data_IF_348369599339
#
_entry.id   IF_348369599339
#
_cell.length_a   1.000
_cell.length_b   1.000
_cell.length_c   1.000
_cell.angle_alpha   90.00
_cell.angle_beta   90.00
_cell.angle_gamma   90.00
#
_symmetry.space_group_name_H-M   'P 1'
#
loop_
_entity.id
_entity.type
_entity.pdbx_description
1 polymer ?
#
# COMPACT_ATOMS: atom_id res chain seq x y z
N UNK A 1 -11.59 4.70 15.12
CA UNK A 1 -10.42 5.11 14.47
C UNK A 1 -11.49 5.48 12.97
N UNK A 2 -11.21 6.65 12.03
CA UNK A 2 -11.94 6.84 10.78
C UNK A 2 -11.23 5.68 9.63
N UNK A 3 -12.22 5.34 8.75
CA UNK A 3 -11.64 4.39 7.59
C UNK A 3 -10.58 5.49 6.77
N UNK A 4 -10.47 6.76 6.97
CA UNK A 4 -9.58 7.43 6.18
C UNK A 4 -7.87 7.41 6.70
N UNK A 5 -8.07 7.28 7.92
CA UNK A 5 -6.86 7.19 8.90
C UNK A 5 -6.20 5.51 8.31
N UNK A 6 -6.84 4.57 8.34
CA UNK A 6 -6.86 2.85 7.79
C UNK A 6 -6.16 3.09 6.27
N UNK A 7 -6.70 4.15 5.75
CA UNK A 7 -6.74 4.11 4.35
C UNK A 7 -4.79 4.81 3.95
N UNK A 8 -4.60 5.71 4.98
CA UNK A 8 -3.74 6.28 4.73
C UNK A 8 -2.30 5.27 5.53
N UNK A 9 -2.75 4.60 6.55
CA UNK A 9 -1.95 3.57 6.97
C UNK A 9 -1.48 2.39 5.37
N UNK A 10 -2.35 2.02 5.19
CA UNK A 10 -2.29 1.23 4.12
C UNK A 10 -1.59 1.46 3.14
N UNK A 11 -1.76 2.72 2.25
CA UNK A 11 -0.84 3.46 1.52
C UNK A 11 0.66 3.29 2.13
N UNK A 12 0.89 4.21 3.47
CA UNK A 12 2.05 4.14 3.93
C UNK A 12 2.94 2.82 3.99
N UNK A 13 2.36 1.75 4.38
CA UNK A 13 2.67 0.28 4.11
C UNK A 13 3.18 -0.02 2.77
N UNK A 14 1.94 0.18 2.02
CA UNK A 14 2.33 -0.06 0.33
C UNK A 14 3.55 0.73 -0.02
N UNK A 15 3.67 2.20 0.08
CA UNK A 15 5.12 2.65 -0.42
C UNK A 15 6.50 1.89 0.89
N UNK A 16 6.40 1.91 1.81
CA UNK A 16 7.37 1.21 2.39
C UNK A 16 7.80 -0.20 1.49
N UNK A 17 6.91 -0.85 1.87
CA UNK A 17 7.17 -2.15 0.66
C UNK A 17 7.88 -2.37 -0.67
N UNK A 18 7.10 -0.78 -0.86
CA UNK A 18 8.17 -0.89 -2.30
C UNK A 18 9.54 -0.34 -2.31
N UNK A 19 9.94 0.79 -1.26
CA UNK A 19 11.38 0.83 -1.15
C UNK A 19 12.21 -0.42 -0.77
N UNK A 20 11.40 -0.89 -0.01
CA UNK A 20 12.32 -2.34 0.23
C UNK A 20 12.79 -3.12 -0.94
N UNK A 21 11.64 -3.37 -2.13
CA UNK A 21 11.95 -4.07 -3.13
C UNK A 21 12.88 -2.99 -4.25
N UNK A 22 12.78 -1.90 -4.31
CA UNK A 22 13.74 -1.09 -4.61
C UNK A 22 14.89 -1.09 -4.75
N UNK A 23 15.34 -1.16 -3.29
CA UNK A 23 16.35 -1.17 -2.89
C UNK A 23 17.42 -2.58 -3.32
N UNK A 24 16.50 -3.48 -3.65
CA UNK A 24 16.96 -4.75 -4.08
C UNK A 24 16.78 -5.28 -5.31
N UNK A 25 15.99 -4.90 -6.35
CA UNK A 25 16.07 -4.55 -7.48
C UNK A 25 16.15 -3.79 -8.30
N UNK A 26 16.57 -4.10 -9.82
CA UNK A 26 17.02 -3.39 -10.75
C UNK A 26 16.09 -3.46 -11.76
N UNK A 27 15.29 -2.48 -11.66
CA UNK A 27 14.00 -2.87 -12.65
C UNK A 27 14.25 -1.26 -13.72
N UNK A 28 13.80 -1.91 -14.80
CA UNK A 28 13.28 -0.57 -16.09
C UNK A 28 12.61 0.54 -15.00
N UNK A 29 12.30 2.22 -15.58
CA UNK A 29 12.30 3.18 -15.11
C UNK A 29 10.79 3.05 -14.85
N UNK A 30 9.78 2.41 -16.07
CA UNK A 30 8.40 2.40 -16.24
C UNK A 30 7.95 1.56 -15.29
N UNK A 31 8.86 0.62 -15.17
CA UNK A 31 8.06 -0.64 -14.16
C UNK A 31 8.09 -0.08 -12.77
N UNK A 32 8.72 0.67 -12.77
CA UNK A 32 9.13 1.42 -10.83
C UNK A 32 7.96 1.75 -10.74
N UNK A 33 6.91 2.73 -11.55
CA UNK A 33 5.96 3.60 -10.98
C UNK A 33 4.78 2.30 -11.01
N UNK A 34 5.25 2.02 -12.37
CA UNK A 34 3.80 0.68 -12.12
C UNK A 34 3.70 -0.02 -10.75
N UNK A 35 4.68 -0.60 -10.65
CA UNK A 35 5.07 -1.48 -9.25
C UNK A 35 4.66 -0.47 -7.66
N UNK A 36 5.26 0.39 -7.86
CA UNK A 36 4.70 1.48 -6.68
C UNK A 36 3.46 1.71 -6.47
N UNK A 37 2.41 2.04 -8.04
CA UNK A 37 0.98 2.49 -8.01
C UNK A 37 0.20 0.98 -7.36
N UNK A 38 0.64 0.08 -7.65
CA UNK A 38 -0.23 -1.60 -7.33
C UNK A 38 0.30 -1.58 -5.90
N UNK A 39 1.12 -1.63 -5.58
CA UNK A 39 1.53 -1.87 -4.15
C UNK A 39 0.73 -0.58 -3.06
N UNK A 40 0.81 0.32 -3.36
CA UNK A 40 -0.02 1.67 -2.72
C UNK A 40 -1.95 1.32 -3.22
N UNK A 41 -1.88 0.69 -3.78
CA UNK A 41 -3.01 0.40 -3.96
C UNK A 41 -3.78 -1.13 -3.01
N UNK A 42 -2.84 -2.12 -3.67
CA UNK A 42 -3.05 -2.86 -2.76
C UNK A 42 -3.02 -2.55 -0.93
N UNK A 43 -2.05 -1.98 -0.65
CA UNK A 43 -2.24 -1.15 0.93
C UNK A 43 -3.22 -0.95 1.28
N UNK A 44 -3.77 0.03 0.55
CA UNK A 44 -4.99 0.65 0.58
C UNK A 44 -6.03 -0.40 0.69
N UNK A 45 -6.12 -0.94 0.08
CA UNK A 45 -7.28 -1.96 -0.35
C UNK A 45 -7.63 -2.96 0.83
N UNK A 46 -5.89 -3.43 1.36
CA UNK A 46 -5.56 -4.48 2.63
C UNK A 46 -5.99 -3.95 3.70
N UNK A 47 -5.86 -2.39 4.32
CA UNK A 47 -5.87 -1.58 5.12
C UNK A 47 -7.60 -1.48 5.58
N UNK A 48 -8.20 -1.12 3.87
CA UNK A 48 -9.52 -0.71 4.12
C UNK A 48 -10.54 -2.36 4.65
N UNK A 49 -10.45 -3.42 4.09
CA UNK A 49 -10.75 -4.79 3.98
C UNK A 49 -10.69 -5.12 6.00
N UNK A 50 -9.31 -4.57 6.02
CA UNK A 50 -9.21 -4.93 8.07
C UNK A 50 -9.83 -4.32 8.26
N UNK A 51 -9.97 -2.71 7.96
CA UNK A 51 -10.75 -1.66 9.02
C UNK A 51 -12.55 -2.49 9.07
N UNK A 52 -12.89 -2.64 7.47
CA UNK A 52 -14.34 -3.34 8.00
C UNK A 52 -14.13 -4.91 8.59
N UNK A 53 -13.53 -5.45 8.97
CA UNK A 53 -13.23 -6.50 9.64
C UNK A 53 -13.54 -6.51 10.84
N UNK A 54 -12.59 -5.47 11.81
CA UNK A 54 -12.36 -4.82 12.89
C UNK A 54 -13.88 -3.95 13.48
N UNK A 55 -14.25 -2.99 12.45
CA UNK A 55 -14.79 -2.18 13.00
C UNK A 55 -16.21 -1.83 12.44
N UNK A 56 -16.56 -2.40 10.96
CA UNK A 56 -17.50 -2.53 10.50
C UNK A 56 -19.06 -3.10 10.85
N UNK A 57 -19.63 -2.73 11.83
CA UNK A 57 -20.66 -2.94 12.47
C UNK A 57 -21.75 -2.27 11.79
#
# INVERSE_FOLDING_TARGET
MKQATFRILGGAIGAAVYWLIYAVTDLPVYDYWITFILLMIVGIYSAEKAYLRYYGK
#
